data_IF_799014744339
#
_entry.id   IF_799014744339
#
_cell.length_a   1.000
_cell.length_b   1.000
_cell.length_c   1.000
_cell.angle_alpha   90.00
_cell.angle_beta   90.00
_cell.angle_gamma   90.00
#
_symmetry.space_group_name_H-M   'P 1'
#
loop_
_entity.id
_entity.type
_entity.pdbx_description
1 polymer ?
2 non-polymer ?
3 non-polymer ?
4 water ?
#
# COMPACT_ATOMS: atom_id res chain seq x y z
N UNK A 5 -4.90 14.93 -7.33
CA UNK A 5 -5.63 13.68 -7.67
C UNK A 5 -6.72 13.31 -6.66
N UNK A 6 -7.84 14.02 -6.80
CA UNK A 6 -9.12 13.50 -7.34
C UNK A 6 -9.46 12.00 -7.31
N UNK A 7 -9.38 11.45 -6.11
CA UNK A 7 -9.57 10.03 -5.88
C UNK A 7 -10.22 9.88 -4.53
N UNK A 8 -10.97 8.80 -4.40
CA UNK A 8 -11.71 8.49 -3.19
C UNK A 8 -11.24 7.13 -2.68
N UNK A 9 -10.68 7.10 -1.48
CA UNK A 9 -10.20 5.87 -0.86
C UNK A 9 -11.31 5.22 -0.05
N UNK A 10 -11.68 4.00 -0.42
CA UNK A 10 -12.66 3.21 0.32
C UNK A 10 -12.03 1.90 0.78
N UNK A 11 -11.98 1.72 2.10
CA UNK A 11 -11.42 0.51 2.67
C UNK A 11 -12.48 -0.60 2.77
N UNK A 12 -12.12 -1.79 2.33
CA UNK A 12 -12.90 -2.99 2.56
C UNK A 12 -12.21 -3.77 3.68
N UNK A 13 -12.92 -3.90 4.80
CA UNK A 13 -12.35 -4.46 6.02
C UNK A 13 -12.76 -5.91 6.29
N UNK A 14 -11.88 -6.63 6.99
CA UNK A 14 -12.14 -8.01 7.44
C UNK A 14 -13.39 -8.05 8.35
N UNK A 15 -14.42 -8.79 7.94
CA UNK A 15 -15.60 -8.98 8.77
C UNK A 15 -15.27 -9.48 10.18
N UNK A 16 -14.36 -10.43 10.25
CA UNK A 16 -13.92 -11.02 11.52
C UNK A 16 -13.21 -10.01 12.39
N UNK A 17 -12.18 -9.40 11.82
CA UNK A 17 -11.39 -8.37 12.48
C UNK A 17 -11.59 -7.06 11.74
N UNK A 18 -12.62 -6.28 12.08
CA UNK A 18 -12.83 -5.01 11.34
C UNK A 18 -11.68 -4.03 11.51
N UNK A 19 -10.75 -4.42 12.39
CA UNK A 19 -9.46 -3.74 12.52
C UNK A 19 -8.64 -3.84 11.23
N UNK A 20 -8.82 -4.95 10.53
CA UNK A 20 -7.94 -5.37 9.45
C UNK A 20 -8.53 -5.06 8.09
N UNK A 21 -7.78 -4.31 7.29
CA UNK A 21 -8.15 -4.01 5.91
C UNK A 21 -7.76 -5.14 4.96
N UNK A 22 -8.74 -5.60 4.18
CA UNK A 22 -8.53 -6.62 3.14
C UNK A 22 -7.99 -6.00 1.86
N UNK A 23 -8.67 -4.95 1.38
CA UNK A 23 -8.28 -4.18 0.19
C UNK A 23 -8.50 -2.70 0.40
N UNK A 24 -7.64 -1.88 -0.21
CA UNK A 24 -7.86 -0.45 -0.31
C UNK A 24 -8.39 -0.19 -1.71
N UNK A 25 -9.60 0.34 -1.83
CA UNK A 25 -10.12 0.73 -3.14
C UNK A 25 -10.01 2.22 -3.40
N UNK A 26 -9.50 2.55 -4.58
CA UNK A 26 -9.43 3.91 -5.05
C UNK A 26 -10.38 4.08 -6.22
N UNK A 27 -11.41 4.90 -6.04
CA UNK A 27 -12.25 5.33 -7.14
C UNK A 27 -11.60 6.57 -7.76
N UNK A 28 -11.23 6.47 -9.03
CA UNK A 28 -10.43 7.49 -9.70
C UNK A 28 -11.12 8.03 -10.92
N UNK A 29 -10.70 9.23 -11.33
CA UNK A 29 -10.99 9.73 -12.66
C UNK A 29 -10.09 9.05 -13.70
N UNK A 30 -10.57 9.00 -14.92
CA UNK A 30 -9.77 8.53 -16.04
C UNK A 30 -8.67 9.54 -16.32
N UNK A 31 -7.52 9.07 -16.77
CA UNK A 31 -6.45 9.97 -17.16
C UNK A 31 -6.65 10.53 -18.55
N UNK A 32 -6.14 11.74 -18.76
CA UNK A 32 -5.94 12.27 -20.11
C UNK A 32 -4.60 11.75 -20.65
N UNK A 33 -4.52 11.52 -21.96
CA UNK A 33 -3.28 11.04 -22.58
C UNK A 33 -2.06 11.91 -22.29
N UNK A 34 -2.27 13.21 -22.24
CA UNK A 34 -1.17 14.17 -21.99
C UNK A 34 -0.70 14.18 -20.54
N UNK A 35 -1.57 13.82 -19.61
CA UNK A 35 -1.22 13.79 -18.18
C UNK A 35 -0.90 12.36 -17.69
N UNK A 36 -0.83 11.41 -18.62
CA UNK A 36 -0.70 9.99 -18.26
C UNK A 36 0.54 9.63 -17.41
N UNK A 37 1.70 10.22 -17.72
CA UNK A 37 2.89 9.95 -16.90
C UNK A 37 2.75 10.43 -15.45
N UNK A 38 2.21 11.63 -15.28
CA UNK A 38 1.93 12.17 -13.93
C UNK A 38 0.95 11.27 -13.20
N UNK A 39 -0.07 10.82 -13.92
CA UNK A 39 -1.12 9.97 -13.40
C UNK A 39 -0.56 8.63 -12.92
N UNK A 40 0.27 8.02 -13.75
CA UNK A 40 0.92 6.76 -13.39
C UNK A 40 1.78 6.93 -12.13
N UNK A 41 2.52 8.04 -12.05
CA UNK A 41 3.34 8.35 -10.87
C UNK A 41 2.46 8.39 -9.62
N UNK A 42 1.31 9.04 -9.75
CA UNK A 42 0.37 9.21 -8.62
C UNK A 42 -0.24 7.88 -8.21
N UNK A 43 -0.42 6.96 -9.16
CA UNK A 43 -0.86 5.61 -8.85
C UNK A 43 0.25 4.85 -8.11
N UNK A 44 1.48 4.96 -8.61
CA UNK A 44 2.64 4.31 -7.99
C UNK A 44 2.86 4.83 -6.57
N UNK A 45 2.68 6.13 -6.40
CA UNK A 45 2.85 6.80 -5.09
C UNK A 45 1.78 6.41 -4.06
N UNK A 46 0.70 5.82 -4.54
CA UNK A 46 -0.37 5.31 -3.66
C UNK A 46 -0.38 3.78 -3.63
N UNK A 47 0.70 3.19 -4.13
CA UNK A 47 0.90 1.76 -4.07
C UNK A 47 -0.04 0.92 -4.89
N UNK A 48 -0.61 1.48 -5.95
CA UNK A 48 -1.60 0.76 -6.73
C UNK A 48 -1.00 -0.47 -7.40
N UNK A 49 -1.67 -1.60 -7.19
CA UNK A 49 -1.25 -2.90 -7.71
C UNK A 49 -2.01 -3.21 -9.00
N UNK A 50 -3.31 -2.92 -8.97
CA UNK A 50 -4.23 -3.24 -10.06
C UNK A 50 -5.03 -2.01 -10.47
N UNK A 51 -5.14 -1.79 -11.76
CA UNK A 51 -5.98 -0.71 -12.30
C UNK A 51 -7.03 -1.33 -13.18
N UNK A 52 -8.30 -1.08 -12.83
CA UNK A 52 -9.44 -1.62 -13.57
C UNK A 52 -10.14 -0.48 -14.29
N UNK A 53 -10.20 -0.56 -15.60
CA UNK A 53 -11.00 0.41 -16.34
C UNK A 53 -12.26 -0.24 -16.86
N UNK A 54 -13.39 0.36 -16.49
CA UNK A 54 -14.69 -0.18 -16.82
C UNK A 54 -15.38 0.63 -17.93
N UNK A 55 -14.62 1.53 -18.58
CA UNK A 55 -15.13 2.40 -19.65
C UNK A 55 -14.46 2.00 -20.94
N UNK A 56 -14.87 2.62 -22.06
CA UNK A 56 -14.22 2.36 -23.34
C UNK A 56 -12.85 3.04 -23.36
N UNK A 57 -11.81 2.36 -23.83
CA UNK A 57 -10.44 2.91 -23.78
C UNK A 57 -10.38 4.35 -24.24
N UNK A 58 -9.72 5.18 -23.44
CA UNK A 58 -9.45 6.58 -23.77
C UNK A 58 -7.94 6.82 -23.83
N UNK A 59 -7.17 5.74 -23.69
CA UNK A 59 -5.71 5.82 -23.66
C UNK A 59 -5.04 4.45 -23.77
N UNK A 60 -3.72 4.47 -23.89
CA UNK A 60 -2.93 3.26 -24.13
C UNK A 60 -2.48 2.62 -22.82
N UNK A 61 -3.10 1.47 -22.51
CA UNK A 61 -2.87 0.77 -21.25
C UNK A 61 -1.44 0.21 -21.12
N UNK A 62 -0.76 0.00 -22.24
CA UNK A 62 0.58 -0.59 -22.24
C UNK A 62 1.60 0.27 -21.50
N UNK A 63 1.39 1.59 -21.52
CA UNK A 63 2.26 2.51 -20.77
C UNK A 63 2.13 2.35 -19.27
N UNK A 64 0.99 1.85 -18.82
CA UNK A 64 0.75 1.64 -17.40
C UNK A 64 1.28 0.27 -16.98
N UNK A 65 1.08 -0.71 -17.85
CA UNK A 65 1.56 -2.07 -17.60
C UNK A 65 3.07 -2.12 -17.43
N UNK A 66 3.76 -1.24 -18.14
CA UNK A 66 5.21 -1.26 -18.18
C UNK A 66 5.80 -0.64 -16.93
N UNK A 67 4.97 -0.07 -16.08
CA UNK A 67 5.43 0.57 -14.85
C UNK A 67 4.95 -0.16 -13.62
N UNK A 68 4.75 -1.46 -13.78
CA UNK A 68 4.53 -2.37 -12.66
C UNK A 68 3.09 -2.45 -12.17
N UNK A 69 2.17 -1.82 -12.89
CA UNK A 69 0.75 -1.87 -12.54
C UNK A 69 -0.01 -2.76 -13.51
N UNK A 70 -0.74 -3.73 -12.97
CA UNK A 70 -1.55 -4.62 -13.79
C UNK A 70 -2.80 -3.85 -14.21
N UNK A 71 -3.07 -3.79 -15.51
CA UNK A 71 -4.25 -3.10 -16.02
C UNK A 71 -5.26 -4.09 -16.57
N UNK A 72 -6.52 -3.86 -16.22
CA UNK A 72 -7.61 -4.75 -16.56
C UNK A 72 -8.69 -3.93 -17.28
N UNK A 73 -8.98 -4.29 -18.52
CA UNK A 73 -9.93 -3.53 -19.36
C UNK A 73 -11.23 -4.31 -19.48
N UNK A 74 -12.18 -4.03 -18.60
CA UNK A 74 -13.45 -4.73 -18.53
C UNK A 74 -14.64 -3.79 -18.74
N UNK A 75 -14.85 -3.33 -19.95
CA UNK A 75 -15.95 -2.37 -20.18
C UNK A 75 -17.33 -2.95 -19.96
N UNK A 76 -18.20 -2.15 -19.35
CA UNK A 76 -19.65 -2.40 -19.42
C UNK A 76 -20.40 -1.06 -19.59
N UNK A 77 -21.69 -1.16 -19.94
CA UNK A 77 -22.45 0.00 -20.43
C UNK A 77 -22.74 1.03 -19.33
N UNK A 78 -22.73 2.31 -19.70
CA UNK A 78 -23.07 3.35 -18.74
C UNK A 78 -24.47 3.15 -18.22
N UNK A 79 -24.62 3.40 -16.92
CA UNK A 79 -25.87 3.26 -16.23
C UNK A 79 -26.23 1.84 -15.91
N UNK A 80 -25.40 0.89 -16.34
CA UNK A 80 -25.72 -0.53 -16.21
C UNK A 80 -25.07 -1.12 -14.98
N UNK A 81 -25.60 -2.24 -14.50
CA UNK A 81 -24.84 -3.03 -13.53
C UNK A 81 -23.73 -3.79 -14.25
N UNK A 82 -22.73 -4.30 -13.53
CA UNK A 82 -21.74 -5.18 -14.15
C UNK A 82 -22.41 -6.34 -14.85
N UNK A 83 -21.97 -6.65 -16.05
CA UNK A 83 -22.31 -7.93 -16.64
C UNK A 83 -21.79 -9.08 -15.77
N UNK A 84 -22.32 -10.27 -16.02
CA UNK A 84 -21.85 -11.46 -15.32
C UNK A 84 -20.37 -11.74 -15.57
N UNK A 85 -19.89 -11.49 -16.80
CA UNK A 85 -18.46 -11.66 -17.13
C UNK A 85 -17.54 -10.72 -16.32
N UNK A 86 -17.92 -9.46 -16.23
CA UNK A 86 -17.14 -8.48 -15.45
C UNK A 86 -17.11 -8.84 -13.97
N UNK A 87 -18.28 -9.24 -13.46
CA UNK A 87 -18.44 -9.59 -12.06
C UNK A 87 -17.55 -10.76 -11.69
N UNK A 88 -17.62 -11.81 -12.51
CA UNK A 88 -16.82 -13.01 -12.27
C UNK A 88 -15.32 -12.70 -12.35
N UNK A 89 -14.94 -11.83 -13.27
CA UNK A 89 -13.53 -11.45 -13.43
C UNK A 89 -13.04 -10.65 -12.21
N UNK A 90 -13.93 -9.82 -11.68
CA UNK A 90 -13.68 -8.96 -10.52
C UNK A 90 -13.49 -9.81 -9.29
N UNK A 91 -14.42 -10.74 -9.07
CA UNK A 91 -14.31 -11.63 -7.92
C UNK A 91 -13.08 -12.54 -8.04
N UNK A 92 -12.76 -12.96 -9.25
CA UNK A 92 -11.58 -13.81 -9.48
C UNK A 92 -10.30 -13.07 -9.05
N UNK A 93 -10.20 -11.82 -9.48
CA UNK A 93 -9.07 -10.94 -9.12
C UNK A 93 -8.98 -10.74 -7.60
N UNK A 94 -10.11 -10.48 -6.98
CA UNK A 94 -10.13 -10.20 -5.54
C UNK A 94 -9.86 -11.46 -4.71
N UNK A 95 -10.40 -12.60 -5.14
CA UNK A 95 -10.09 -13.89 -4.53
C UNK A 95 -8.60 -14.16 -4.58
N UNK A 96 -7.97 -13.83 -5.71
CA UNK A 96 -6.56 -14.14 -5.93
C UNK A 96 -5.70 -13.26 -5.04
N UNK A 97 -6.09 -12.01 -4.94
CA UNK A 97 -5.38 -11.06 -4.08
C UNK A 97 -5.54 -11.44 -2.61
N UNK A 98 -6.70 -11.99 -2.28
CA UNK A 98 -6.98 -12.45 -0.91
C UNK A 98 -6.13 -13.64 -0.55
N UNK A 99 -5.98 -14.57 -1.50
CA UNK A 99 -5.11 -15.75 -1.30
C UNK A 99 -3.65 -15.34 -1.23
N UNK A 100 -3.28 -14.30 -1.98
CA UNK A 100 -1.89 -13.80 -1.99
C UNK A 100 -1.47 -13.37 -0.58
N UNK A 101 -2.38 -12.71 0.12
CA UNK A 101 -2.13 -12.18 1.46
C UNK A 101 -2.07 -13.28 2.48
N UNK A 102 -2.99 -14.23 2.38
CA UNK A 102 -3.08 -15.37 3.31
C UNK A 102 -1.85 -16.26 3.19
N UNK A 103 -1.41 -16.46 1.96
CA UNK A 103 -0.22 -17.26 1.64
C UNK A 103 1.08 -16.60 2.10
N UNK A 104 1.09 -15.27 2.17
CA UNK A 104 2.33 -14.50 2.45
C UNK A 104 2.10 -13.32 3.40
N UNK A 105 2.44 -13.49 4.68
CA UNK A 105 2.22 -12.44 5.68
C UNK A 105 3.02 -11.15 5.44
N UNK A 106 4.00 -11.22 4.54
CA UNK A 106 4.79 -10.06 4.15
C UNK A 106 4.11 -9.15 3.13
N UNK A 107 2.93 -9.55 2.66
CA UNK A 107 2.16 -8.73 1.72
C UNK A 107 1.13 -7.87 2.48
N UNK A 108 1.25 -6.55 2.39
CA UNK A 108 0.26 -5.68 3.02
C UNK A 108 -0.98 -5.57 2.13
N UNK A 109 -2.07 -5.00 2.63
CA UNK A 109 -3.30 -4.88 1.85
C UNK A 109 -3.09 -4.12 0.53
N UNK A 110 -3.40 -4.74 -0.59
CA UNK A 110 -3.29 -4.08 -1.87
C UNK A 110 -4.26 -2.92 -2.06
N UNK A 111 -3.78 -1.91 -2.77
CA UNK A 111 -4.60 -0.85 -3.28
C UNK A 111 -4.98 -1.22 -4.72
N UNK A 112 -6.28 -1.12 -4.99
CA UNK A 112 -6.81 -1.47 -6.29
C UNK A 112 -7.58 -0.28 -6.80
N UNK A 113 -7.18 0.21 -7.96
CA UNK A 113 -7.81 1.38 -8.56
C UNK A 113 -8.87 1.01 -9.56
N UNK A 114 -9.91 1.85 -9.64
CA UNK A 114 -11.00 1.66 -10.58
C UNK A 114 -11.44 3.01 -11.14
N UNK A 115 -11.46 3.12 -12.46
CA UNK A 115 -11.95 4.35 -13.12
C UNK A 115 -12.89 4.07 -14.28
N UNK A 116 -13.73 5.05 -14.56
CA UNK A 116 -14.48 5.08 -15.81
C UNK A 116 -14.32 6.49 -16.38
N UNK A 117 -15.34 7.34 -16.27
CA UNK A 117 -15.21 8.77 -16.49
C UNK A 117 -15.60 9.55 -15.23
N UNK A 118 -16.91 9.64 -14.96
CA UNK A 118 -17.46 10.48 -13.88
C UNK A 118 -17.17 9.94 -12.48
N UNK A 119 -17.08 8.61 -12.37
CA UNK A 119 -16.88 7.96 -11.08
C UNK A 119 -18.17 7.95 -10.28
N UNK A 120 -19.29 8.07 -10.98
CA UNK A 120 -20.62 8.14 -10.36
C UNK A 120 -21.46 6.87 -10.49
N UNK A 121 -21.01 5.91 -11.28
CA UNK A 121 -21.86 4.77 -11.60
C UNK A 121 -21.10 3.47 -11.60
N UNK A 122 -20.37 3.25 -12.69
CA UNK A 122 -19.80 1.94 -12.98
C UNK A 122 -18.65 1.59 -12.03
N UNK A 123 -17.75 2.54 -11.84
CA UNK A 123 -16.64 2.37 -10.91
C UNK A 123 -17.12 2.08 -9.48
N UNK A 124 -17.98 2.93 -8.91
CA UNK A 124 -18.45 2.71 -7.54
C UNK A 124 -19.21 1.42 -7.33
N UNK A 125 -19.94 0.93 -8.34
CA UNK A 125 -20.75 -0.24 -8.08
C UNK A 125 -19.88 -1.50 -7.95
N UNK A 126 -18.72 -1.53 -8.59
CA UNK A 126 -17.76 -2.63 -8.39
C UNK A 126 -17.23 -2.62 -6.98
N UNK A 127 -16.96 -1.42 -6.48
CA UNK A 127 -16.44 -1.27 -5.12
C UNK A 127 -17.51 -1.67 -4.12
N UNK A 128 -18.73 -1.21 -4.36
CA UNK A 128 -19.87 -1.55 -3.51
C UNK A 128 -19.99 -3.07 -3.42
N UNK A 129 -19.87 -3.74 -4.54
CA UNK A 129 -19.99 -5.18 -4.59
C UNK A 129 -18.91 -5.88 -3.78
N UNK A 130 -17.68 -5.36 -3.86
CA UNK A 130 -16.56 -5.92 -3.08
C UNK A 130 -16.86 -5.81 -1.59
N UNK A 131 -17.43 -4.67 -1.17
CA UNK A 131 -17.80 -4.46 0.23
C UNK A 131 -18.85 -5.48 0.69
N UNK A 132 -19.78 -5.79 -0.19
CA UNK A 132 -20.82 -6.77 0.12
C UNK A 132 -20.23 -8.18 0.17
N UNK A 133 -19.44 -8.53 -0.84
CA UNK A 133 -18.94 -9.89 -0.97
C UNK A 133 -17.87 -10.24 0.07
N UNK A 134 -16.93 -9.32 0.31
CA UNK A 134 -15.77 -9.59 1.19
C UNK A 134 -15.87 -8.89 2.54
N UNK A 135 -16.43 -7.70 2.56
CA UNK A 135 -16.64 -6.96 3.81
C UNK A 135 -17.87 -7.40 4.56
N UNK A 136 -18.73 -8.18 3.91
CA UNK A 136 -20.03 -8.62 4.43
C UNK A 136 -20.91 -7.47 4.90
N UNK A 137 -20.75 -6.33 4.24
CA UNK A 137 -21.57 -5.15 4.47
C UNK A 137 -22.85 -5.29 3.66
N UNK A 138 -23.97 -4.92 4.26
CA UNK A 138 -25.25 -4.92 3.54
C UNK A 138 -25.22 -3.96 2.36
N UNK A 139 -25.97 -4.30 1.33
CA UNK A 139 -26.03 -3.51 0.12
C UNK A 139 -26.33 -2.04 0.42
N UNK A 140 -27.34 -1.80 1.26
CA UNK A 140 -27.74 -0.42 1.59
C UNK A 140 -26.63 0.36 2.32
N UNK A 141 -25.86 -0.33 3.16
CA UNK A 141 -24.76 0.30 3.88
C UNK A 141 -23.54 0.53 2.96
N UNK A 142 -23.35 -0.34 1.97
CA UNK A 142 -22.24 -0.17 1.03
C UNK A 142 -22.49 1.05 0.17
N UNK A 143 -23.74 1.26 -0.20
CA UNK A 143 -24.15 2.39 -1.05
C UNK A 143 -23.98 3.69 -0.28
N UNK A 144 -24.46 3.71 0.96
CA UNK A 144 -24.35 4.88 1.81
C UNK A 144 -22.89 5.25 2.02
N UNK A 145 -22.05 4.23 2.24
CA UNK A 145 -20.62 4.42 2.50
C UNK A 145 -19.94 5.11 1.32
N UNK A 146 -20.25 4.62 0.13
CA UNK A 146 -19.69 5.19 -1.11
C UNK A 146 -20.21 6.60 -1.34
N UNK A 147 -21.49 6.81 -1.04
CA UNK A 147 -22.12 8.14 -1.20
C UNK A 147 -21.62 9.19 -0.20
N UNK A 148 -21.17 8.75 0.96
CA UNK A 148 -20.52 9.65 1.93
C UNK A 148 -19.39 10.37 1.24
N UNK A 149 -18.54 9.58 0.60
CA UNK A 149 -17.30 10.07 0.02
C UNK A 149 -17.49 10.60 -1.41
N UNK A 150 -18.48 10.06 -2.09
CA UNK A 150 -18.79 10.41 -3.49
C UNK A 150 -20.28 10.69 -3.67
N UNK A 151 -20.67 11.95 -3.60
CA UNK A 151 -22.09 12.31 -3.66
C UNK A 151 -22.67 11.99 -5.06
N UNK A 152 -23.88 11.44 -5.05
CA UNK A 152 -24.58 11.10 -6.28
C UNK A 152 -24.19 9.79 -6.93
N UNK A 153 -23.33 9.02 -6.29
CA UNK A 153 -22.93 7.72 -6.84
C UNK A 153 -24.08 6.71 -6.93
N UNK A 154 -24.11 5.93 -8.01
CA UNK A 154 -24.91 4.71 -8.17
C UNK A 154 -26.40 4.98 -8.48
N UNK A 155 -26.83 4.66 -9.71
CA UNK A 155 -28.20 4.90 -10.13
C UNK A 155 -29.14 3.82 -9.62
N UNK A 156 -30.40 3.96 -9.99
CA UNK A 156 -31.46 3.13 -9.43
C UNK A 156 -31.31 1.66 -9.85
N UNK A 157 -31.01 1.42 -11.13
CA UNK A 157 -30.78 0.07 -11.66
C UNK A 157 -29.58 -0.60 -10.99
N UNK A 158 -28.50 0.16 -10.81
CA UNK A 158 -27.32 -0.35 -10.10
C UNK A 158 -27.66 -0.67 -8.64
N UNK A 159 -28.53 0.15 -8.06
CA UNK A 159 -28.97 -0.02 -6.68
C UNK A 159 -29.74 -1.34 -6.54
N UNK A 160 -30.69 -1.55 -7.45
CA UNK A 160 -31.52 -2.76 -7.44
C UNK A 160 -30.65 -4.02 -7.58
N UNK A 161 -29.69 -3.97 -8.50
CA UNK A 161 -28.83 -5.12 -8.77
C UNK A 161 -27.97 -5.52 -7.57
N UNK A 162 -27.39 -4.55 -6.90
CA UNK A 162 -26.57 -4.82 -5.71
C UNK A 162 -27.42 -5.31 -4.52
N UNK A 163 -28.64 -4.81 -4.41
CA UNK A 163 -29.58 -5.29 -3.38
C UNK A 163 -30.00 -6.74 -3.60
N UNK A 164 -29.94 -7.19 -4.85
CA UNK A 164 -30.39 -8.53 -5.26
C UNK A 164 -29.28 -9.59 -5.32
N UNK A 165 -28.03 -9.15 -5.37
CA UNK A 165 -26.86 -10.03 -5.59
C UNK A 165 -26.61 -11.06 -4.49
N UNK A 166 -26.43 -12.30 -4.94
CA UNK A 166 -25.59 -13.26 -4.20
C UNK A 166 -24.77 -14.15 -5.14
N UNK A 167 -23.58 -14.52 -4.66
CA UNK A 167 -22.46 -15.05 -5.50
C UNK A 167 -22.86 -15.45 -6.92
N UNK B 5 14.79 -11.39 -0.89
CA UNK B 5 14.03 -10.34 -0.16
C UNK B 5 14.05 -10.59 1.34
N UNK B 6 13.69 -11.80 1.74
CA UNK B 6 13.61 -12.20 3.15
C UNK B 6 12.95 -11.11 3.97
N UNK B 7 11.68 -10.85 3.67
CA UNK B 7 10.99 -9.66 4.17
C UNK B 7 10.11 -9.95 5.39
N UNK B 8 10.14 -9.00 6.32
CA UNK B 8 9.29 -9.04 7.50
C UNK B 8 8.43 -7.78 7.50
N UNK B 9 7.11 -7.96 7.50
CA UNK B 9 6.17 -6.84 7.57
C UNK B 9 5.88 -6.46 9.03
N UNK B 10 6.18 -5.22 9.38
CA UNK B 10 5.88 -4.68 10.70
C UNK B 10 4.99 -3.44 10.56
N UNK B 11 3.80 -3.52 11.12
CA UNK B 11 2.84 -2.41 11.05
C UNK B 11 3.03 -1.43 12.19
N UNK B 12 3.07 -0.14 11.85
CA UNK B 12 3.03 0.93 12.83
C UNK B 12 1.64 1.53 12.82
N UNK B 13 0.94 1.40 13.94
CA UNK B 13 -0.48 1.77 14.02
C UNK B 13 -0.72 3.12 14.68
N UNK B 14 -1.81 3.76 14.28
CA UNK B 14 -2.25 5.03 14.88
C UNK B 14 -2.53 4.86 16.39
N UNK B 15 -1.80 5.60 17.23
CA UNK B 15 -2.07 5.58 18.67
C UNK B 15 -3.52 5.89 19.02
N UNK B 16 -4.06 6.92 18.35
CA UNK B 16 -5.44 7.39 18.58
C UNK B 16 -6.46 6.33 18.20
N UNK B 17 -6.30 5.74 17.01
CA UNK B 17 -7.09 4.59 16.57
C UNK B 17 -6.16 3.43 16.20
N UNK B 18 -5.88 2.53 17.16
CA UNK B 18 -4.96 1.43 16.92
C UNK B 18 -5.57 0.46 15.92
N UNK B 19 -6.80 0.79 15.53
CA UNK B 19 -7.55 0.14 14.48
C UNK B 19 -6.95 0.42 13.11
N UNK B 20 -6.08 1.43 13.01
CA UNK B 20 -5.60 1.93 11.71
C UNK B 20 -4.06 2.13 11.58
N UNK B 21 -3.58 1.75 10.42
CA UNK B 21 -2.15 1.71 10.12
C UNK B 21 -1.61 3.03 9.59
N UNK B 22 -0.54 3.52 10.24
CA UNK B 22 0.16 4.74 9.81
C UNK B 22 1.17 4.46 8.71
N UNK B 23 2.00 3.45 8.93
CA UNK B 23 2.99 2.97 7.95
C UNK B 23 3.08 1.44 7.97
N UNK B 24 3.36 0.86 6.81
CA UNK B 24 3.73 -0.54 6.72
C UNK B 24 5.25 -0.59 6.55
N UNK B 25 5.95 -1.19 7.50
CA UNK B 25 7.40 -1.34 7.35
C UNK B 25 7.78 -2.73 6.90
N UNK B 26 8.67 -2.75 5.90
CA UNK B 26 9.29 -3.97 5.42
C UNK B 26 10.76 -3.96 5.81
N UNK B 27 11.15 -4.88 6.70
CA UNK B 27 12.57 -5.14 6.94
C UNK B 27 13.05 -6.13 5.90
N UNK B 28 14.02 -5.71 5.09
CA UNK B 28 14.48 -6.49 3.95
C UNK B 28 15.98 -6.77 3.97
N UNK B 29 16.36 -7.81 3.23
CA UNK B 29 17.76 -7.99 2.85
C UNK B 29 18.10 -7.04 1.70
N UNK B 30 19.38 -6.72 1.59
CA UNK B 30 19.90 -5.96 0.46
C UNK B 30 19.78 -6.80 -0.81
N UNK B 31 19.55 -6.15 -1.95
CA UNK B 31 19.56 -6.86 -3.20
C UNK B 31 20.97 -7.10 -3.70
N UNK B 32 21.15 -8.20 -4.41
CA UNK B 32 22.35 -8.40 -5.22
C UNK B 32 22.13 -7.71 -6.57
N UNK B 33 23.20 -7.20 -7.19
CA UNK B 33 23.10 -6.56 -8.51
C UNK B 33 22.43 -7.42 -9.59
N UNK B 34 22.70 -8.72 -9.55
CA UNK B 34 22.15 -9.66 -10.53
C UNK B 34 20.65 -9.97 -10.32
N UNK B 35 20.18 -9.83 -9.08
CA UNK B 35 18.76 -10.08 -8.75
C UNK B 35 17.94 -8.78 -8.63
N UNK B 36 18.56 -7.65 -8.99
CA UNK B 36 17.95 -6.33 -8.79
C UNK B 36 16.60 -6.11 -9.50
N UNK B 37 16.44 -6.59 -10.74
CA UNK B 37 15.15 -6.47 -11.42
C UNK B 37 14.02 -7.21 -10.72
N UNK B 38 14.30 -8.44 -10.30
CA UNK B 38 13.33 -9.25 -9.53
C UNK B 38 12.95 -8.53 -8.24
N UNK B 39 13.97 -8.00 -7.59
CA UNK B 39 13.84 -7.30 -6.32
C UNK B 39 12.95 -6.06 -6.48
N UNK B 40 13.23 -5.26 -7.51
CA UNK B 40 12.43 -4.07 -7.79
C UNK B 40 10.96 -4.44 -8.04
N UNK B 41 10.75 -5.51 -8.81
CA UNK B 41 9.39 -6.00 -9.07
C UNK B 41 8.67 -6.34 -7.76
N UNK B 42 9.38 -7.02 -6.87
CA UNK B 42 8.82 -7.44 -5.59
C UNK B 42 8.52 -6.24 -4.68
N UNK B 43 9.31 -5.19 -4.81
CA UNK B 43 9.04 -3.95 -4.08
C UNK B 43 7.78 -3.28 -4.66
N UNK B 44 7.69 -3.22 -6.00
CA UNK B 44 6.53 -2.64 -6.68
C UNK B 44 5.25 -3.40 -6.34
N UNK B 45 5.36 -4.73 -6.33
CA UNK B 45 4.25 -5.63 -5.99
C UNK B 45 3.77 -5.50 -4.55
N UNK B 46 4.57 -4.88 -3.69
CA UNK B 46 4.18 -4.63 -2.31
C UNK B 46 3.94 -3.14 -2.07
N UNK B 47 3.85 -2.37 -3.15
CA UNK B 47 3.49 -0.96 -3.10
C UNK B 47 4.51 -0.05 -2.46
N UNK B 48 5.78 -0.47 -2.46
CA UNK B 48 6.83 0.27 -1.74
C UNK B 48 7.02 1.67 -2.29
N UNK B 49 6.95 2.65 -1.41
CA UNK B 49 7.04 4.06 -1.78
C UNK B 49 8.48 4.56 -1.58
N UNK B 50 9.08 4.10 -0.48
CA UNK B 50 10.42 4.53 -0.06
C UNK B 50 11.29 3.32 0.25
N UNK B 51 12.53 3.39 -0.22
CA UNK B 51 13.53 2.39 0.14
C UNK B 51 14.70 3.11 0.81
N UNK B 52 14.98 2.69 2.04
CA UNK B 52 16.02 3.28 2.84
C UNK B 52 17.18 2.29 2.98
N UNK B 53 18.36 2.68 2.54
CA UNK B 53 19.54 1.84 2.75
C UNK B 53 20.50 2.50 3.75
N UNK B 54 20.81 1.75 4.79
CA UNK B 54 21.54 2.29 5.95
C UNK B 54 22.90 1.64 6.22
N UNK B 55 23.43 0.91 5.25
CA UNK B 55 24.74 0.20 5.44
C UNK B 55 25.71 0.31 4.26
N UNK B 56 25.54 1.34 3.44
CA UNK B 56 26.44 1.60 2.31
C UNK B 56 25.87 1.16 0.97
N UNK B 57 26.44 1.65 -0.13
CA UNK B 57 25.98 1.16 -1.42
C UNK B 57 26.61 -0.14 -1.85
N UNK B 58 25.76 -1.08 -2.27
CA UNK B 58 26.20 -2.33 -2.89
C UNK B 58 25.58 -2.45 -4.29
N UNK B 59 24.92 -1.38 -4.74
CA UNK B 59 24.23 -1.37 -6.04
C UNK B 59 23.80 0.05 -6.46
N UNK B 60 23.32 0.14 -7.70
CA UNK B 60 23.02 1.43 -8.32
C UNK B 60 21.59 1.85 -8.04
N UNK B 61 21.44 2.87 -7.21
CA UNK B 61 20.13 3.33 -6.74
C UNK B 61 19.28 3.91 -7.86
N UNK B 62 19.94 4.42 -8.90
CA UNK B 62 19.24 5.09 -9.99
C UNK B 62 18.26 4.17 -10.70
N UNK B 63 18.60 2.88 -10.74
CA UNK B 63 17.76 1.85 -11.36
C UNK B 63 16.44 1.64 -10.59
N UNK B 64 16.46 1.96 -9.29
CA UNK B 64 15.27 1.85 -8.44
C UNK B 64 14.46 3.14 -8.49
N UNK B 65 15.16 4.27 -8.51
CA UNK B 65 14.52 5.60 -8.59
C UNK B 65 13.67 5.74 -9.87
N UNK B 66 14.12 5.07 -10.92
CA UNK B 66 13.49 5.22 -12.24
C UNK B 66 12.22 4.38 -12.34
N UNK B 67 11.97 3.57 -11.31
CA UNK B 67 10.80 2.70 -11.30
C UNK B 67 9.79 3.12 -10.24
N UNK B 68 9.81 4.42 -9.91
CA UNK B 68 8.77 5.04 -9.10
C UNK B 68 8.97 4.91 -7.61
N UNK B 69 10.14 4.40 -7.21
CA UNK B 69 10.50 4.20 -5.80
C UNK B 69 11.59 5.20 -5.36
N UNK B 70 11.29 5.94 -4.31
CA UNK B 70 12.24 6.89 -3.74
C UNK B 70 13.30 6.09 -2.96
N UNK B 71 14.57 6.33 -3.28
CA UNK B 71 15.67 5.69 -2.55
C UNK B 71 16.39 6.71 -1.69
N UNK B 72 16.72 6.29 -0.46
CA UNK B 72 17.38 7.14 0.52
C UNK B 72 18.61 6.44 1.05
N UNK B 73 19.77 7.07 0.83
CA UNK B 73 21.06 6.45 1.14
C UNK B 73 21.69 7.17 2.33
N UNK B 74 21.47 6.61 3.51
CA UNK B 74 21.99 7.22 4.74
C UNK B 74 22.94 6.28 5.47
N UNK B 75 24.21 6.23 5.04
CA UNK B 75 25.10 5.22 5.56
C UNK B 75 25.48 5.41 7.02
N UNK B 76 25.49 4.29 7.74
CA UNK B 76 26.16 4.24 9.03
C UNK B 76 27.64 4.10 8.79
N UNK B 77 28.46 4.62 9.71
CA UNK B 77 29.91 4.34 9.73
C UNK B 77 30.09 2.85 9.98
N UNK B 78 31.05 2.23 9.32
CA UNK B 78 31.14 0.76 9.27
C UNK B 78 31.12 0.05 10.63
N UNK B 79 32.06 0.40 11.50
CA UNK B 79 32.20 -0.24 12.82
C UNK B 79 31.74 0.57 14.02
N UNK B 80 31.07 1.69 13.77
CA UNK B 80 30.71 2.65 14.83
C UNK B 80 29.24 2.50 15.23
N UNK B 81 28.84 3.21 16.28
CA UNK B 81 27.43 3.22 16.65
C UNK B 81 26.59 4.05 15.68
N UNK B 82 25.31 3.73 15.58
CA UNK B 82 24.45 4.44 14.66
C UNK B 82 24.52 5.94 14.84
N UNK B 83 24.81 6.64 13.75
CA UNK B 83 24.97 8.07 13.82
C UNK B 83 23.59 8.63 14.12
N UNK B 84 23.57 9.80 14.75
CA UNK B 84 22.34 10.45 15.13
C UNK B 84 21.73 11.11 13.88
N UNK B 85 22.60 11.44 12.93
CA UNK B 85 22.20 11.99 11.65
C UNK B 85 21.26 11.07 10.88
N UNK B 86 21.58 9.78 10.85
CA UNK B 86 20.77 8.80 10.12
C UNK B 86 19.37 8.67 10.74
N UNK B 87 19.32 8.60 12.06
CA UNK B 87 18.05 8.45 12.79
C UNK B 87 17.14 9.67 12.62
N UNK B 88 17.74 10.86 12.71
CA UNK B 88 17.00 12.11 12.51
C UNK B 88 16.48 12.25 11.08
N UNK B 89 17.25 11.78 10.11
CA UNK B 89 16.84 11.82 8.71
C UNK B 89 15.66 10.89 8.45
N UNK B 90 15.68 9.76 9.11
CA UNK B 90 14.63 8.75 9.04
C UNK B 90 13.33 9.28 9.62
N UNK B 91 13.39 9.87 10.81
CA UNK B 91 12.20 10.47 11.43
C UNK B 91 11.68 11.67 10.63
N UNK B 92 12.60 12.41 10.02
CA UNK B 92 12.24 13.54 9.16
C UNK B 92 11.41 13.08 7.97
N UNK B 93 11.85 11.99 7.34
CA UNK B 93 11.13 11.36 6.22
C UNK B 93 9.72 10.90 6.64
N UNK B 94 9.63 10.27 7.80
CA UNK B 94 8.38 9.73 8.29
C UNK B 94 7.38 10.84 8.69
N UNK B 95 7.90 11.92 9.26
CA UNK B 95 7.08 13.14 9.46
C UNK B 95 6.43 13.62 8.14
N UNK B 96 7.19 13.61 7.04
CA UNK B 96 6.69 14.12 5.77
C UNK B 96 5.62 13.19 5.20
N UNK B 97 5.86 11.88 5.35
CA UNK B 97 4.87 10.89 4.90
C UNK B 97 3.58 11.00 5.74
N UNK B 98 3.76 11.33 7.01
CA UNK B 98 2.62 11.48 7.92
C UNK B 98 1.77 12.69 7.51
N UNK B 99 2.44 13.78 7.15
CA UNK B 99 1.75 14.99 6.67
C UNK B 99 1.09 14.74 5.33
N UNK B 100 1.71 13.91 4.49
CA UNK B 100 1.16 13.58 3.17
C UNK B 100 -0.23 12.93 3.32
N UNK B 101 -0.35 12.04 4.30
CA UNK B 101 -1.60 11.31 4.56
C UNK B 101 -2.67 12.21 5.12
N UNK B 102 -2.28 13.07 6.07
CA UNK B 102 -3.21 14.00 6.74
C UNK B 102 -3.73 15.04 5.74
N UNK B 103 -2.83 15.51 4.87
CA UNK B 103 -3.16 16.49 3.83
C UNK B 103 -4.05 15.91 2.74
N UNK B 104 -3.99 14.59 2.52
CA UNK B 104 -4.70 13.94 1.42
C UNK B 104 -5.33 12.58 1.82
N UNK B 105 -6.63 12.58 2.08
CA UNK B 105 -7.33 11.36 2.54
C UNK B 105 -7.36 10.23 1.49
N UNK B 106 -7.00 10.56 0.26
CA UNK B 106 -6.90 9.58 -0.82
C UNK B 106 -5.60 8.78 -0.79
N UNK B 107 -4.68 9.11 0.11
CA UNK B 107 -3.42 8.38 0.22
C UNK B 107 -3.52 7.27 1.27
N UNK B 108 -3.38 6.01 0.86
CA UNK B 108 -3.40 4.91 1.81
C UNK B 108 -2.05 4.82 2.52
N UNK B 109 -1.96 3.99 3.56
CA UNK B 109 -0.71 3.91 4.33
C UNK B 109 0.46 3.44 3.48
N UNK B 110 1.55 4.19 3.47
CA UNK B 110 2.71 3.83 2.68
C UNK B 110 3.43 2.63 3.23
N UNK B 111 3.96 1.83 2.32
CA UNK B 111 4.91 0.79 2.65
C UNK B 111 6.29 1.39 2.46
N UNK B 112 7.12 1.21 3.47
CA UNK B 112 8.44 1.76 3.47
C UNK B 112 9.42 0.62 3.75
N UNK B 113 10.36 0.41 2.84
CA UNK B 113 11.35 -0.64 2.98
C UNK B 113 12.65 -0.13 3.58
N UNK B 114 13.30 -1.00 4.36
CA UNK B 114 14.58 -0.70 4.99
C UNK B 114 15.49 -1.91 4.92
N UNK B 115 16.70 -1.71 4.39
CA UNK B 115 17.71 -2.75 4.36
C UNK B 115 19.14 -2.29 4.77
N UNK B 116 19.89 -3.24 5.30
CA UNK B 116 21.30 -3.02 5.68
C UNK B 116 22.15 -3.73 4.61
N UNK B 117 23.02 -4.65 5.00
CA UNK B 117 23.77 -5.46 4.02
C UNK B 117 24.01 -6.88 4.55
N UNK B 118 24.49 -7.76 3.69
CA UNK B 118 24.84 -9.13 4.10
C UNK B 118 25.79 -9.13 5.31
N UNK B 119 25.45 -9.96 6.30
CA UNK B 119 26.26 -10.15 7.51
C UNK B 119 26.00 -9.11 8.57
N UNK B 120 24.91 -8.37 8.42
CA UNK B 120 24.57 -7.29 9.35
C UNK B 120 23.06 -7.07 9.40
N UNK B 121 22.61 -6.37 10.44
CA UNK B 121 21.21 -6.35 10.79
C UNK B 121 20.80 -5.10 11.53
N UNK B 122 21.13 -3.96 10.95
CA UNK B 122 20.80 -2.65 11.51
C UNK B 122 19.40 -2.11 11.11
N UNK B 123 18.81 -2.64 10.03
CA UNK B 123 17.47 -2.21 9.59
C UNK B 123 16.41 -2.18 10.71
N UNK B 124 16.35 -3.22 11.55
CA UNK B 124 15.37 -3.25 12.64
C UNK B 124 15.44 -2.06 13.60
N UNK B 125 16.61 -1.44 13.70
CA UNK B 125 16.78 -0.29 14.60
C UNK B 125 15.81 0.80 14.19
N UNK B 126 15.79 1.07 12.90
CA UNK B 126 14.97 2.14 12.34
C UNK B 126 13.49 1.87 12.51
N UNK B 127 13.09 0.62 12.32
CA UNK B 127 11.69 0.25 12.46
C UNK B 127 11.22 0.39 13.90
N UNK B 128 12.02 -0.12 14.84
CA UNK B 128 11.72 -0.03 16.26
C UNK B 128 11.51 1.42 16.65
N UNK B 129 12.39 2.29 16.15
CA UNK B 129 12.34 3.72 16.51
C UNK B 129 11.06 4.40 15.94
N UNK B 130 10.63 3.98 14.76
CA UNK B 130 9.36 4.47 14.19
C UNK B 130 8.15 4.07 15.06
N UNK B 131 8.18 2.84 15.55
CA UNK B 131 7.10 2.35 16.43
C UNK B 131 7.01 3.17 17.71
N UNK B 132 8.17 3.54 18.23
CA UNK B 132 8.23 4.34 19.45
C UNK B 132 7.74 5.77 19.17
N UNK B 133 8.24 6.36 18.09
CA UNK B 133 8.00 7.76 17.82
C UNK B 133 6.57 8.03 17.37
N UNK B 134 6.06 7.17 16.46
CA UNK B 134 4.75 7.38 15.86
C UNK B 134 3.66 6.46 16.39
N UNK B 135 4.03 5.23 16.70
CA UNK B 135 3.07 4.28 17.27
C UNK B 135 2.86 4.47 18.75
N UNK B 136 3.74 5.27 19.36
CA UNK B 136 3.78 5.48 20.81
C UNK B 136 3.91 4.18 21.61
N UNK B 137 4.58 3.21 21.00
CA UNK B 137 4.90 1.94 21.64
C UNK B 137 6.16 2.11 22.49
N UNK B 138 6.17 1.55 23.69
CA UNK B 138 7.37 1.59 24.54
C UNK B 138 8.54 0.88 23.84
N UNK B 139 9.74 1.42 23.98
CA UNK B 139 10.93 0.88 23.28
C UNK B 139 11.09 -0.62 23.51
N UNK B 140 10.98 -1.05 24.76
CA UNK B 140 11.13 -2.49 25.09
C UNK B 140 10.05 -3.36 24.40
N UNK B 141 8.85 -2.82 24.25
CA UNK B 141 7.75 -3.55 23.58
C UNK B 141 7.91 -3.56 22.05
N UNK B 142 8.49 -2.49 21.50
CA UNK B 142 8.76 -2.43 20.05
C UNK B 142 9.83 -3.47 19.68
N UNK B 143 10.81 -3.64 20.56
CA UNK B 143 11.90 -4.59 20.34
C UNK B 143 11.36 -6.04 20.40
N UNK B 144 10.54 -6.32 21.41
CA UNK B 144 9.94 -7.66 21.58
C UNK B 144 9.10 -8.01 20.37
N UNK B 145 8.34 -7.03 19.89
CA UNK B 145 7.45 -7.19 18.75
C UNK B 145 8.23 -7.59 17.50
N UNK B 146 9.32 -6.87 17.25
CA UNK B 146 10.16 -7.13 16.08
C UNK B 146 10.85 -8.51 16.21
N UNK B 147 11.29 -8.82 17.43
CA UNK B 147 11.98 -10.08 17.70
C UNK B 147 11.06 -11.30 17.52
N UNK B 148 9.79 -11.15 17.83
CA UNK B 148 8.80 -12.21 17.62
C UNK B 148 8.62 -12.54 16.13
N UNK B 149 8.53 -11.51 15.30
CA UNK B 149 8.21 -11.63 13.88
C UNK B 149 9.44 -11.92 13.03
N UNK B 150 10.61 -11.49 13.51
CA UNK B 150 11.87 -11.69 12.77
C UNK B 150 12.92 -12.28 13.69
N UNK B 151 13.09 -13.58 13.62
CA UNK B 151 13.90 -14.27 14.61
C UNK B 151 15.37 -13.90 14.52
N UNK B 152 15.98 -13.68 15.68
CA UNK B 152 17.39 -13.27 15.76
C UNK B 152 17.64 -11.79 15.51
N UNK B 153 16.58 -11.01 15.29
CA UNK B 153 16.70 -9.58 15.07
C UNK B 153 17.04 -8.89 16.40
N UNK B 154 17.72 -7.75 16.29
CA UNK B 154 18.10 -6.88 17.42
C UNK B 154 18.83 -7.63 18.51
N UNK B 155 20.16 -7.60 18.42
CA UNK B 155 21.01 -8.09 19.50
C UNK B 155 21.05 -7.09 20.66
N UNK B 156 21.82 -7.41 21.67
CA UNK B 156 21.81 -6.67 22.92
C UNK B 156 22.34 -5.26 22.75
N UNK B 157 23.43 -5.13 22.02
CA UNK B 157 23.97 -3.80 21.78
C UNK B 157 23.03 -2.92 20.89
N UNK B 158 22.34 -3.52 19.91
CA UNK B 158 21.31 -2.80 19.15
C UNK B 158 20.13 -2.40 20.06
N UNK B 159 19.83 -3.26 21.04
CA UNK B 159 18.77 -3.00 22.00
C UNK B 159 19.10 -1.75 22.81
N UNK B 160 20.32 -1.70 23.32
CA UNK B 160 20.78 -0.56 24.12
C UNK B 160 20.71 0.74 23.31
N UNK B 161 21.17 0.70 22.06
CA UNK B 161 21.14 1.89 21.18
C UNK B 161 19.74 2.45 20.93
N UNK B 162 18.80 1.54 20.65
CA UNK B 162 17.40 1.89 20.45
C UNK B 162 16.74 2.50 21.69
N UNK B 163 17.04 1.91 22.84
CA UNK B 163 16.48 2.39 24.12
C UNK B 163 17.09 3.73 24.48
N UNK B 164 18.25 4.04 23.92
CA UNK B 164 18.98 5.27 24.26
C UNK B 164 18.49 6.47 23.48
N UNK B 165 18.07 6.22 22.24
CA UNK B 165 17.74 7.29 21.30
C UNK B 165 16.47 8.04 21.70
N UNK B 166 16.58 9.36 21.77
CA UNK B 166 15.40 10.24 21.93
C UNK B 166 15.47 11.44 21.02
N UNK B 167 14.29 12.02 20.76
CA UNK B 167 14.19 13.34 20.11
C UNK B 167 13.16 14.26 20.83
X LIG C 1 -19.20 6.26 -14.39
X LIG C 1 -19.74 5.17 -15.23
X LIG C 1 -20.29 6.83 -13.57
X LIG C 1 -18.66 7.34 -15.25
X LIG C 1 -17.80 5.56 -13.23
X LIG D 1 0.30 -1.18 -1.00
X LIG D 1 -0.96 -0.44 -1.08
X LIG D 1 -0.72 0.98 -0.56
X LIG D 1 0.70 1.28 -0.56
X LIG D 1 1.40 0.45 0.40
X LIG D 1 0.93 -1.00 0.30
X LIG D 1 0.89 2.69 -0.35
X LIG D 1 2.26 3.14 -0.86
X LIG D 1 2.43 4.53 -0.74
X LIG D 1 0.10 -2.60 -1.27
X LIG D 1 -0.03 -2.82 -2.77
X LIG D 1 0.25 -4.56 -3.19
X LIG D 1 -0.94 -5.23 -3.69
X LIG D 1 0.72 -5.27 -1.99
X LIG D 1 1.22 -4.57 -4.27
#
# INVERSE_FOLDING_TARGET
GPGSMNATLIDCCDPQKPSRVLFHFLILDAPSPSNLPTYIKELQHRGVRHLVRVCGPTYDATLVKSRGIDVHSWPFDDGAPPTRAVLDSWLKLLDTELARQQEDPSVPPPTIGVHCVAGLGRAPILVALALVEYGNVSALDAIALIREKRKGAINQTQMHWITKYKR
GPGSMNATLIDCCDPQKPSRVLFHFLILDAPSPSNLPTYIKELQHRGVRHLVRVCGPTYDATLVKSRGIDVHSWPFDDGAPPTRAVLDSWLKLLDTELARQQEDPSVPPPTIGVHCVAGLGRAPILVALALVEYGNVSALDAIALIREKRKGAINQTQMHWITKYKR
THJ S1 O1 O2 O3 S2
EPE N1 C2 C3 N4 C5 C6 C7 C8 O8 C9 C10 S O1S O2S O3S
#
